data_IF_422203377741
#
_entry.id   IF_422203377741
#
_cell.length_a   1.000
_cell.length_b   1.000
_cell.length_c   1.000
_cell.angle_alpha   90.00
_cell.angle_beta   90.00
_cell.angle_gamma   90.00
#
_symmetry.space_group_name_H-M   'P 1'
#
loop_
_entity.id
_entity.type
_entity.pdbx_description
1 polymer ?
#
# COMPACT_ATOMS: atom_id res chain seq x y z
N UNK A 1 6.08 -4.49 -9.30
CA UNK A 1 6.41 -3.40 -9.05
C UNK A 1 8.04 -3.40 -8.85
N UNK A 2 9.02 -2.37 -9.25
CA UNK A 2 10.02 -2.06 -8.25
C UNK A 2 9.75 -1.50 -7.49
N UNK A 3 10.44 -1.35 -5.79
CA UNK A 3 10.65 -0.80 -4.66
C UNK A 3 10.36 0.58 -4.51
N UNK A 4 11.58 1.26 -5.64
CA UNK A 4 11.36 2.64 -6.03
C UNK A 4 10.22 2.98 -6.87
N UNK A 5 9.15 2.74 -7.01
CA UNK A 5 8.04 3.08 -8.13
C UNK A 5 7.19 2.63 -6.66
N UNK A 6 7.05 1.62 -5.74
CA UNK A 6 6.33 1.56 -4.49
C UNK A 6 6.54 2.81 -3.66
N UNK A 7 7.92 3.25 -3.58
CA UNK A 7 8.17 4.43 -2.43
C UNK A 7 7.24 5.57 -3.34
N UNK A 8 7.96 6.13 -4.38
CA UNK A 8 7.12 7.57 -5.25
C UNK A 8 5.38 7.34 -5.36
N UNK A 9 4.83 6.41 -5.33
CA UNK A 9 3.28 5.92 -4.80
C UNK A 9 2.94 6.14 -3.80
N UNK A 10 3.58 5.87 -2.48
CA UNK A 10 3.37 6.15 -0.93
C UNK A 10 3.49 7.39 -1.03
N UNK A 11 4.90 8.10 -1.36
CA UNK A 11 4.37 9.31 -1.49
C UNK A 11 3.72 10.42 -2.14
N UNK A 12 3.16 10.32 -3.02
CA UNK A 12 2.20 10.84 -3.74
C UNK A 12 0.59 10.48 -3.04
N UNK A 13 0.91 9.50 -2.33
CA UNK A 13 -0.60 9.44 -1.22
C UNK A 13 -0.26 10.22 0.09
N UNK A 14 0.58 10.23 0.67
CA UNK A 14 0.76 10.98 1.71
C UNK A 14 1.07 12.48 1.08
N UNK A 15 1.60 12.81 0.10
CA UNK A 15 1.18 14.65 -0.62
C UNK A 15 -0.40 14.84 -0.67
N UNK A 16 -0.99 14.04 -1.02
CA UNK A 16 -2.33 14.37 -0.93
C UNK A 16 -2.95 13.91 0.21
N UNK A 17 -2.70 14.11 1.65
CA UNK A 17 -2.97 13.86 2.34
C UNK A 17 -4.72 14.05 3.07
N UNK A 18 -4.58 15.27 2.68
CA UNK A 18 -5.90 16.34 2.63
C UNK A 18 -7.18 15.61 2.08
N UNK A 19 -6.95 14.70 0.80
CA UNK A 19 -7.63 14.03 0.16
C UNK A 19 -7.85 12.69 0.94
N UNK A 20 -8.89 11.73 0.46
CA UNK A 20 -8.98 10.19 0.93
C UNK A 20 -8.84 9.70 -0.52
N UNK A 21 -7.48 9.42 -0.83
CA UNK A 21 -7.01 8.52 -1.93
C UNK A 21 -6.82 7.06 -1.26
N UNK A 22 -7.53 6.16 -2.14
CA UNK A 22 -6.90 4.67 -1.99
C UNK A 22 -6.58 4.30 -3.02
N UNK A 23 -5.76 3.67 -3.38
CA UNK A 23 -5.13 3.02 -4.25
C UNK A 23 -5.32 1.37 -4.32
N UNK A 24 -6.08 0.93 -5.31
CA UNK A 24 -6.51 -0.54 -5.07
C UNK A 24 -5.28 -1.27 -6.47
N UNK A 25 -4.73 -2.54 -6.15
CA UNK A 25 -3.98 -2.96 -6.56
C UNK A 25 -5.07 -4.55 -7.16
N UNK A 26 -5.10 -4.43 -8.68
CA UNK A 26 -5.91 -5.82 -9.25
C UNK A 26 -4.82 -6.50 -10.16
N UNK A 27 -5.58 -7.71 -10.20
CA UNK A 27 -4.90 -9.07 -11.29
C UNK A 27 -6.08 -9.73 -11.81
N UNK A 28 -6.34 -9.85 -12.93
CA UNK A 28 -7.39 -9.80 -13.95
C UNK A 28 -9.21 -9.86 -13.30
N UNK A 29 -8.45 -8.18 -12.72
CA UNK A 29 -10.19 -8.15 -12.41
C UNK A 29 -10.47 -8.27 -10.91
N UNK A 30 -9.76 -8.98 -10.37
CA UNK A 30 -9.77 -9.38 -8.94
C UNK A 30 -8.38 -8.78 -8.11
N UNK A 31 -9.43 -7.52 -6.72
CA UNK A 31 -8.61 -7.29 -6.23
C UNK A 31 -8.09 -7.20 -5.36
N UNK A 32 -6.58 -7.38 -5.15
CA UNK A 32 -5.86 -8.44 -3.60
C UNK A 32 -5.23 -7.15 -2.54
N UNK A 33 -5.10 -6.26 -3.22
CA UNK A 33 -4.58 -5.36 -2.35
C UNK A 33 -4.76 -3.78 -2.08
N UNK A 34 -5.13 -3.37 -1.73
CA UNK A 34 -5.58 -1.79 -1.35
C UNK A 34 -4.51 -1.01 -0.71
N UNK A 35 -3.85 0.08 -0.49
CA UNK A 35 -3.48 0.97 0.20
C UNK A 35 -3.81 2.46 0.32
N UNK A 36 -3.96 3.23 1.58
CA UNK A 36 -3.96 4.51 1.66
C UNK A 36 -3.18 5.24 3.23
N UNK A 37 -2.94 6.31 3.16
CA UNK A 37 -2.93 7.33 3.80
C UNK A 37 -3.40 8.01 4.61
N UNK A 38 -3.04 8.00 6.15
CA UNK A 38 -3.96 8.34 6.81
C UNK A 38 -3.96 9.72 7.77
N UNK A 39 -3.75 10.86 7.34
CA UNK A 39 -3.25 11.77 8.06
C UNK A 39 -3.32 12.41 9.47
N UNK A 40 -4.39 11.58 10.15
CA UNK A 40 -4.66 11.82 11.59
C UNK A 40 -3.60 11.31 12.21
N UNK A 41 -3.46 9.37 11.87
CA UNK A 41 -2.41 8.64 12.20
C UNK A 41 -0.97 8.90 12.15
N UNK A 42 -0.67 9.72 10.77
CA UNK A 42 0.29 9.75 10.24
C UNK A 42 1.05 8.17 9.41
N UNK A 43 0.14 7.73 9.40
CA UNK A 43 0.30 6.07 8.94
C UNK A 43 0.01 5.71 7.84
N UNK A 44 0.38 4.89 6.90
CA UNK A 44 0.04 3.87 5.84
C UNK A 44 -0.56 2.88 6.67
N UNK A 45 -1.78 2.93 5.75
CA UNK A 45 -2.67 1.80 5.90
C UNK A 45 -2.85 0.74 4.44
N UNK A 46 -2.37 -0.92 4.67
CA UNK A 46 -2.34 -1.83 3.52
C UNK A 46 -3.50 -2.76 3.86
N UNK A 47 -4.26 -2.98 2.81
CA UNK A 47 -5.28 -3.80 3.48
C UNK A 47 -5.26 -5.03 2.36
N UNK A 48 -4.74 -6.77 3.05
CA UNK A 48 -5.02 -7.53 1.99
C UNK A 48 -6.66 -7.86 1.93
N UNK A 49 -7.31 -7.89 0.64
CA UNK A 49 -8.45 -7.90 0.52
C UNK A 49 -9.03 -9.31 0.46
N UNK A 50 -8.35 -10.26 -0.21
CA UNK A 50 -8.54 -12.07 0.59
C UNK A 50 -8.69 -12.17 0.95
N UNK A 51 -7.40 -11.91 2.31
CA UNK A 51 -7.47 -12.59 3.99
C UNK A 51 -8.21 -11.24 4.91
N UNK A 52 -8.84 -10.33 4.25
CA UNK A 52 -9.36 -9.63 5.21
C UNK A 52 -8.61 -8.72 6.34
N UNK A 53 -6.83 -8.76 6.38
CA UNK A 53 -5.62 -8.22 6.71
C UNK A 53 -5.57 -6.86 6.76
N UNK A 54 -5.44 -6.06 7.75
CA UNK A 54 -4.91 -4.91 7.66
C UNK A 54 -3.63 -4.90 8.72
N UNK A 55 -2.59 -3.79 7.72
CA UNK A 55 -1.76 -3.42 8.26
C UNK A 55 -1.28 -1.99 8.82
N UNK A 56 -1.16 -1.63 9.59
CA UNK A 56 -1.02 0.05 9.88
C UNK A 56 0.39 0.07 10.28
N UNK A 57 1.11 1.05 9.82
CA UNK A 57 2.64 1.15 8.95
C UNK A 57 2.82 2.43 9.55
N UNK A 58 3.95 3.14 10.13
CA UNK A 58 4.25 4.08 10.41
C UNK A 58 5.31 5.15 9.52
N UNK A 59 5.87 4.54 8.48
CA UNK A 59 6.90 4.51 8.06
C UNK A 59 7.19 4.39 6.28
N UNK A 60 7.60 5.12 5.56
CA UNK A 60 7.28 4.50 4.12
C UNK A 60 8.09 3.34 3.45
N UNK A 61 9.87 3.43 4.59
CA UNK A 61 10.23 1.97 4.10
C UNK A 61 9.73 0.90 4.65
N UNK A 62 9.37 0.44 5.36
CA UNK A 62 8.34 -0.44 5.82
C UNK A 62 6.86 -0.99 5.53
N UNK A 63 6.38 0.50 4.72
CA UNK A 63 4.92 0.37 4.27
C UNK A 63 5.51 -0.30 2.59
N UNK A 64 6.62 0.55 2.30
CA UNK A 64 7.29 0.10 0.65
C UNK A 64 7.26 -1.31 0.83
N UNK A 65 8.22 -1.99 2.16
CA UNK A 65 8.72 -3.40 1.96
C UNK A 65 7.20 -4.51 2.07
N UNK A 66 6.68 -3.78 2.86
CA UNK A 66 5.32 -5.16 3.46
C UNK A 66 4.02 -4.75 1.67
N UNK A 67 4.44 -3.98 0.79
CA UNK A 67 3.57 -3.64 -0.36
C UNK A 67 4.08 -4.72 -1.25
N UNK A 68 5.66 -4.48 -1.23
CA UNK A 68 6.44 -5.19 -2.01
C UNK A 68 6.07 -6.74 -1.98
N UNK A 69 5.92 -7.30 -1.30
CA UNK A 69 6.04 -8.68 -0.73
C UNK A 69 4.69 -8.99 -1.50
N UNK A 70 3.21 -8.26 -1.21
CA UNK A 70 2.27 -8.77 -2.05
C UNK A 70 2.24 -8.56 -3.66
N UNK A 71 3.38 -7.31 -3.95
CA UNK A 71 2.92 -7.16 -5.52
C UNK A 71 4.03 -7.73 -6.03
N UNK A 72 5.08 -8.43 -5.63
CA UNK A 72 6.15 -9.46 -6.24
C UNK A 72 5.78 -10.77 -5.36
N UNK A 73 5.06 -11.60 -5.01
CA UNK A 73 5.16 -13.12 -4.15
C UNK A 73 6.71 -13.74 -4.69
N UNK A 74 7.03 -14.03 -4.41
CA UNK A 74 8.30 -15.09 -4.32
C UNK A 74 7.78 -16.24 -4.58
N UNK A 75 7.89 -16.80 -5.60
CA UNK A 75 7.27 -18.24 -6.13
C UNK A 75 8.64 -18.66 -5.31
N UNK A 76 8.51 -19.17 -4.30
CA UNK A 76 9.63 -20.64 -3.75
C UNK A 76 9.46 -21.68 -4.09
#
# INVERSE_FOLDING_TARGET
MTLTQIKHMLETLMYYQDCQITHTFSHNQEQFVSVCYFKDMNAYQINQISDKISETLYDIDSAALVLNKHLNPVFS
#
